data_IF_087968483507
#
_entry.id   IF_087968483507
#
_cell.length_a   1.000
_cell.length_b   1.000
_cell.length_c   1.000
_cell.angle_alpha   90.00
_cell.angle_beta   90.00
_cell.angle_gamma   90.00
#
_symmetry.space_group_name_H-M   'P 1'
#
loop_
_entity.id
_entity.type
_entity.pdbx_description
1 polymer ?
#
# COMPACT_ATOMS: atom_id res chain seq x y z
N UNK A 1 4.34 25.55 21.99
CA UNK A 1 3.60 25.40 21.06
C UNK A 1 3.47 26.48 19.62
N UNK A 2 2.81 28.07 20.33
CA UNK A 2 3.09 28.93 19.39
C UNK A 2 4.08 29.48 19.06
N UNK A 3 5.56 29.57 20.39
CA UNK A 3 6.93 30.05 19.67
C UNK A 3 7.47 29.10 18.46
N UNK A 4 6.86 27.52 18.68
CA UNK A 4 7.64 26.52 17.88
C UNK A 4 6.66 26.75 16.34
N UNK A 5 5.25 26.95 16.06
CA UNK A 5 4.50 27.19 14.99
C UNK A 5 5.27 28.65 14.20
N UNK A 6 5.61 29.53 15.24
CA UNK A 6 5.97 30.62 14.41
C UNK A 6 7.50 30.64 14.13
N UNK A 7 8.31 29.82 14.57
CA UNK A 7 9.79 29.71 14.23
C UNK A 7 9.39 29.14 13.24
N UNK A 8 8.73 27.83 12.86
CA UNK A 8 8.59 26.67 11.48
C UNK A 8 8.14 27.44 10.52
N UNK A 9 6.96 28.70 10.52
CA UNK A 9 6.75 29.11 9.55
C UNK A 9 7.69 30.59 9.20
N UNK A 10 8.63 30.62 10.05
CA UNK A 10 9.89 31.71 9.57
C UNK A 10 11.12 31.18 9.03
N UNK A 11 11.04 29.81 9.02
CA UNK A 11 12.17 28.62 8.37
C UNK A 11 11.57 28.41 6.77
N UNK A 12 10.06 28.70 6.86
CA UNK A 12 8.89 27.70 5.87
C UNK A 12 9.32 26.22 5.84
N UNK A 13 8.81 26.09 7.38
CA UNK A 13 8.71 24.85 7.79
C UNK A 13 7.43 24.19 7.44
N UNK A 14 6.95 23.87 6.54
CA UNK A 14 5.61 24.02 6.10
C UNK A 14 4.99 22.44 6.87
N UNK A 15 5.97 21.81 6.69
CA UNK A 15 5.22 20.06 7.35
C UNK A 15 5.49 20.07 8.88
N UNK A 16 6.33 20.89 9.63
CA UNK A 16 6.15 21.34 10.79
C UNK A 16 4.94 21.98 11.34
N UNK A 17 4.88 23.42 10.91
CA UNK A 17 3.92 24.06 10.90
C UNK A 17 2.44 23.38 10.85
N UNK A 18 2.15 22.81 9.91
CA UNK A 18 0.93 21.94 9.66
C UNK A 18 0.71 21.17 10.66
N UNK A 19 1.62 20.10 11.45
CA UNK A 19 1.66 19.35 12.26
C UNK A 19 1.08 20.14 13.58
N UNK A 20 1.93 21.35 13.85
CA UNK A 20 1.58 22.05 15.32
C UNK A 20 0.40 23.00 15.20
N UNK A 21 -0.25 23.05 14.09
CA UNK A 21 -1.77 23.62 13.58
C UNK A 21 -2.49 22.48 13.94
N UNK A 22 -2.46 21.38 13.41
CA UNK A 22 -3.30 20.25 13.49
C UNK A 22 -3.34 19.82 15.41
N UNK A 23 -2.68 19.68 16.05
CA UNK A 23 -2.29 19.33 17.47
C UNK A 23 -2.73 20.25 17.99
N UNK A 24 -3.06 21.62 17.98
CA UNK A 24 -3.63 22.90 18.48
C UNK A 24 -5.12 22.79 18.10
N UNK A 25 -5.16 22.32 17.35
CA UNK A 25 -6.41 22.66 17.12
C UNK A 25 -7.40 21.60 17.29
N UNK A 26 -7.23 20.29 18.09
CA UNK A 26 -8.16 19.18 18.19
C UNK A 26 -8.56 18.51 17.60
N UNK A 27 -8.19 18.39 16.60
CA UNK A 27 -8.22 17.12 15.07
C UNK A 27 -7.27 16.57 15.38
N UNK A 28 -6.36 16.56 16.09
CA UNK A 28 -5.36 15.48 15.97
C UNK A 28 -5.87 14.31 16.64
N UNK A 29 -5.88 13.17 16.25
CA UNK A 29 -6.02 11.58 16.68
C UNK A 29 -4.98 11.15 16.55
N UNK A 30 -3.81 11.29 17.45
CA UNK A 30 -3.17 10.05 17.19
C UNK A 30 -3.34 8.44 17.13
N UNK A 31 -4.14 8.29 15.76
CA UNK A 31 -4.74 6.82 15.54
C UNK A 31 -3.21 6.63 14.53
N UNK A 32 -2.10 6.09 15.45
CA UNK A 32 -1.41 6.03 14.77
C UNK A 32 -1.20 4.20 14.50
N UNK A 33 -1.78 3.54 15.45
CA UNK A 33 -1.68 2.31 15.62
C UNK A 33 -3.25 1.78 15.76
N UNK A 34 -3.68 1.32 14.84
CA UNK A 34 -4.73 0.25 15.28
C UNK A 34 -4.33 -0.21 16.43
N UNK A 35 -5.50 -0.50 17.31
CA UNK A 35 -5.39 -1.28 18.79
C UNK A 35 -5.20 -2.79 18.75
N UNK A 36 -4.25 -2.97 18.65
CA UNK A 36 -3.88 -4.70 18.49
C UNK A 36 -4.72 -5.07 19.10
N UNK A 37 -5.56 -6.40 18.99
CA UNK A 37 -5.86 -7.31 20.53
C UNK A 37 -5.31 -8.82 20.46
N UNK A 38 -5.84 -9.74 20.99
CA UNK A 38 -6.02 -11.01 21.86
C UNK A 38 -6.57 -11.66 21.16
N UNK A 39 -6.98 -12.88 20.77
CA UNK A 39 -7.56 -13.42 20.63
C UNK A 39 -9.01 -13.30 21.30
N UNK A 40 -9.06 -13.21 22.64
CA UNK A 40 -10.40 -13.00 23.85
C UNK A 40 -10.70 -11.37 23.80
N UNK A 41 -9.89 -10.81 22.49
CA UNK A 41 -10.40 -9.56 22.32
C UNK A 41 -10.32 -8.30 23.09
N UNK A 42 -8.79 -8.30 23.96
CA UNK A 42 -8.18 -7.79 24.95
C UNK A 42 -7.05 -6.68 23.98
N UNK A 43 -7.18 -5.48 24.52
CA UNK A 43 -6.36 -4.39 23.98
C UNK A 43 -4.58 -5.28 24.40
N UNK A 44 -3.87 -4.94 23.00
CA UNK A 44 -2.06 -5.43 23.52
C UNK A 44 -1.26 -4.08 23.82
N UNK A 45 -1.44 -3.83 24.93
CA UNK A 45 -0.41 -2.40 25.16
C UNK A 45 0.83 -2.37 24.96
N UNK A 46 1.78 -3.71 25.19
CA UNK A 46 2.65 -3.59 25.20
C UNK A 46 3.36 -4.20 23.94
N UNK A 47 5.02 -3.78 23.17
CA UNK A 47 4.84 -3.97 21.78
C UNK A 47 5.28 -5.97 22.06
N UNK A 48 6.29 -6.34 22.73
CA UNK A 48 6.47 -7.64 22.92
C UNK A 48 5.30 -8.06 22.30
N UNK A 49 3.66 -8.16 23.63
CA UNK A 49 2.88 -8.77 23.09
C UNK A 49 2.17 -8.17 21.37
N UNK A 50 2.39 -7.61 21.09
CA UNK A 50 1.59 -6.97 19.89
C UNK A 50 2.62 -7.85 18.54
N UNK A 51 4.09 -8.07 19.02
CA UNK A 51 4.80 -8.25 17.95
C UNK A 51 4.73 -10.37 17.70
N UNK A 52 4.52 -10.56 19.63
CA UNK A 52 4.29 -12.32 19.22
C UNK A 52 3.05 -12.68 18.84
N UNK A 53 1.36 -11.90 18.95
CA UNK A 53 0.22 -12.15 18.86
C UNK A 53 -0.01 -11.57 16.79
N UNK A 54 1.30 -10.85 16.01
CA UNK A 54 1.64 -10.75 15.22
C UNK A 54 1.97 -11.76 14.41
N UNK A 55 3.03 -12.30 15.19
CA UNK A 55 4.09 -13.95 14.86
C UNK A 55 2.91 -15.20 14.63
N UNK A 56 2.07 -15.34 16.01
CA UNK A 56 1.34 -16.39 15.61
C UNK A 56 -0.46 -16.10 14.72
N UNK A 57 -0.63 -14.92 14.36
CA UNK A 57 -1.55 -14.93 13.34
C UNK A 57 -1.00 -14.91 11.95
N UNK A 58 0.11 -15.18 11.69
CA UNK A 58 0.82 -15.44 10.37
C UNK A 58 1.29 -16.64 10.27
N UNK A 59 1.73 -17.01 11.21
CA UNK A 59 1.97 -18.32 11.27
C UNK A 59 0.59 -19.15 11.25
N UNK A 60 -0.50 -18.99 11.42
CA UNK A 60 -1.88 -19.89 11.43
C UNK A 60 -1.97 -20.07 10.22
N UNK A 61 -2.44 -18.39 9.47
CA UNK A 61 -2.47 -18.28 8.28
C UNK A 61 -1.81 -18.89 7.14
N UNK A 62 -0.52 -18.40 7.25
CA UNK A 62 0.56 -18.84 6.18
C UNK A 62 1.12 -20.47 6.44
N UNK A 63 1.39 -21.18 7.26
CA UNK A 63 1.54 -22.64 7.25
C UNK A 63 0.37 -23.35 7.50
N UNK A 64 -0.78 -23.11 7.40
CA UNK A 64 -1.74 -24.09 7.31
C UNK A 64 -1.69 -25.26 6.26
N UNK A 65 -2.15 -26.04 6.43
CA UNK A 65 -1.69 -27.40 5.92
C UNK A 65 -2.99 -27.24 4.45
N UNK A 66 -2.61 -27.70 3.21
CA UNK A 66 -3.54 -27.76 2.31
C UNK A 66 -4.30 -28.82 2.33
N UNK A 67 -5.84 -27.54 2.15
CA UNK A 67 -7.20 -28.86 2.86
C UNK A 67 -7.38 -29.84 2.06
N UNK A 68 -7.87 -30.69 2.55
CA UNK A 68 -8.03 -32.09 2.30
C UNK A 68 -8.99 -32.19 1.13
N UNK A 69 -9.88 -31.25 0.97
CA UNK A 69 -10.95 -30.84 -0.20
C UNK A 69 -10.39 -29.80 -1.04
N UNK A 70 -10.40 -30.48 -2.83
CA UNK A 70 -10.20 -29.31 -3.76
C UNK A 70 -11.41 -29.01 -3.45
N UNK A 71 -11.17 -27.38 -3.81
CA UNK A 71 -11.98 -26.34 -3.75
C UNK A 71 -12.65 -26.77 -5.57
N UNK A 72 -13.88 -26.86 -5.55
CA UNK A 72 -14.74 -27.46 -6.63
C UNK A 72 -14.78 -25.82 -7.25
N UNK A 73 -14.23 -25.25 -7.45
CA UNK A 73 -14.25 -23.74 -8.66
C UNK A 73 -15.23 -24.53 -9.98
N UNK A 74 -16.28 -23.93 -9.71
CA UNK A 74 -17.70 -24.23 -10.81
C UNK A 74 -16.87 -22.93 -12.33
N UNK A 75 -16.94 -23.64 -13.63
CA UNK A 75 -16.80 -23.13 -14.79
C UNK A 75 -17.59 -22.28 -14.87
N UNK A 76 -17.15 -21.03 -15.12
CA UNK A 76 -17.71 -19.49 -15.41
C UNK A 76 -18.82 -19.86 -15.89
N UNK A 77 -20.17 -19.38 -16.24
CA UNK A 77 -21.46 -19.45 -16.52
C UNK A 77 -21.49 -18.55 -18.09
N UNK A 78 -19.96 -17.71 -18.01
CA UNK A 78 -19.96 -17.23 -18.79
C UNK A 78 -18.39 -16.71 -19.04
N UNK A 79 -17.92 -16.83 -20.76
CA UNK A 79 -16.69 -16.29 -20.98
C UNK A 79 -16.63 -14.92 -20.80
N UNK A 80 -15.46 -14.44 -20.54
CA UNK A 80 -15.31 -13.27 -20.31
C UNK A 80 -14.67 -12.47 -22.07
N UNK A 81 -15.72 -11.28 -22.66
CA UNK A 81 -15.08 -11.13 -24.00
C UNK A 81 -13.86 -10.31 -23.82
N UNK A 82 -12.53 -10.95 -23.66
CA UNK A 82 -11.47 -10.32 -23.74
C UNK A 82 -10.65 -11.40 -25.08
N UNK A 83 -9.92 -10.18 -25.51
CA UNK A 83 -9.50 -10.60 -26.80
C UNK A 83 -7.89 -11.10 -26.15
N UNK A 84 -7.86 -12.32 -26.15
CA UNK A 84 -6.59 -13.22 -25.79
C UNK A 84 -5.81 -13.50 -27.05
N UNK A 85 -6.17 -12.78 -28.18
CA UNK A 85 -4.95 -13.01 -28.99
C UNK A 85 -3.57 -12.31 -29.14
N UNK A 86 -2.78 -12.36 -29.40
CA UNK A 86 -1.23 -12.17 -29.38
C UNK A 86 -1.84 -10.39 -29.54
N UNK A 87 -0.99 -9.34 -29.14
CA UNK A 87 -1.52 -8.26 -29.23
C UNK A 87 -0.65 -7.70 -30.13
N UNK A 88 -1.44 -6.45 -31.19
CA UNK A 88 -1.15 -5.78 -32.25
C UNK A 88 0.46 -5.13 -31.84
N UNK A 89 1.16 -4.89 -32.97
CA UNK A 89 2.01 -3.58 -32.22
C UNK A 89 1.49 -2.20 -32.84
N UNK A 90 0.54 -1.79 -33.01
CA UNK A 90 0.07 -1.02 -32.34
C UNK A 90 -0.94 -0.85 -30.95
N UNK A 91 -1.12 -1.84 -30.73
CA UNK A 91 -2.01 -1.82 -29.04
C UNK A 91 -0.32 -1.83 -28.21
N UNK A 92 0.72 -2.38 -28.64
CA UNK A 92 1.76 -2.89 -27.80
C UNK A 92 2.15 -1.06 -27.75
N UNK A 93 2.40 0.01 -29.31
CA UNK A 93 2.77 0.98 -29.31
C UNK A 93 1.72 2.19 -28.68
N UNK A 94 0.62 2.10 -27.94
CA UNK A 94 -0.43 2.56 -27.50
C UNK A 94 -0.07 2.65 -26.22
N UNK A 95 0.09 1.36 -25.42
CA UNK A 95 0.36 0.68 -24.12
C UNK A 95 1.54 1.88 -23.83
N UNK A 96 2.46 1.40 -24.43
CA UNK A 96 4.19 2.15 -24.28
C UNK A 96 3.66 3.72 -23.92
N UNK A 97 3.09 4.23 -25.15
CA UNK A 97 2.64 6.12 -24.91
C UNK A 97 1.66 6.01 -23.60
N UNK A 98 1.05 5.20 -23.30
CA UNK A 98 -0.09 5.41 -21.85
C UNK A 98 0.65 5.31 -20.44
N UNK A 99 2.25 4.66 -20.60
CA UNK A 99 2.79 5.16 -19.46
C UNK A 99 3.10 6.30 -18.96
N UNK A 100 3.14 6.14 -17.73
CA UNK A 100 3.19 7.14 -16.92
C UNK A 100 4.71 7.86 -16.35
N UNK A 101 5.60 8.73 -17.28
CA UNK A 101 6.59 8.99 -17.18
C UNK A 101 7.17 9.39 -15.48
N UNK A 102 8.63 9.36 -15.11
CA UNK A 102 9.01 10.15 -13.86
C UNK A 102 8.50 9.09 -12.34
N UNK A 103 8.44 8.03 -13.15
CA UNK A 103 7.92 6.73 -12.18
C UNK A 103 9.21 6.06 -11.82
N UNK A 104 9.20 5.63 -10.83
CA UNK A 104 10.47 4.85 -9.99
C UNK A 104 10.63 3.79 -10.91
N UNK A 105 12.04 3.26 -11.41
CA UNK A 105 12.65 1.92 -12.27
C UNK A 105 12.09 0.68 -11.37
N UNK A 106 12.01 -0.40 -12.18
CA UNK A 106 11.72 -1.29 -12.21
C UNK A 106 13.00 -2.04 -11.10
N UNK A 107 12.80 -3.34 -10.94
CA UNK A 107 14.27 -4.26 -10.49
C UNK A 107 15.29 -3.97 -11.47
N UNK A 108 14.88 -3.59 -12.71
CA UNK A 108 16.02 -3.87 -14.26
C UNK A 108 16.39 -2.52 -14.15
N UNK A 109 16.14 -1.39 -13.48
CA UNK A 109 16.83 -0.33 -13.79
C UNK A 109 16.04 0.48 -14.36
N UNK A 110 14.82 0.01 -15.04
CA UNK A 110 14.53 0.73 -16.21
C UNK A 110 13.08 1.41 -16.01
N UNK A 111 13.23 2.69 -16.76
CA UNK A 111 11.97 3.40 -16.66
C UNK A 111 10.91 3.73 -17.78
N UNK A 112 9.86 4.59 -17.59
CA UNK A 112 9.11 4.44 -18.85
C UNK A 112 9.62 5.54 -20.10
N UNK A 113 10.14 6.65 -19.31
CA UNK A 113 10.50 7.45 -20.85
C UNK A 113 12.02 6.41 -21.68
N UNK A 114 12.32 5.85 -21.32
CA UNK A 114 13.11 4.47 -21.99
C UNK A 114 12.70 4.54 -23.57
N UNK A 115 11.66 3.52 -23.10
CA UNK A 115 10.67 2.97 -24.05
C UNK A 115 10.04 3.82 -24.94
N UNK A 116 9.34 4.75 -24.69
CA UNK A 116 9.08 6.16 -25.36
C UNK A 116 9.88 6.80 -26.15
N UNK A 117 10.62 6.96 -25.85
CA UNK A 117 12.02 7.26 -27.06
C UNK A 117 12.29 7.14 -28.11
N UNK A 118 12.11 5.48 -28.25
CA UNK A 118 12.38 4.52 -29.56
C UNK A 118 11.44 3.47 -29.63
N UNK A 119 10.13 3.93 -30.05
CA UNK A 119 8.44 3.34 -30.20
C UNK A 119 8.65 2.31 -31.41
#
# INVERSE_FOLDING_TARGET
MATLAEDAAYKRDHGTLYKITKQVCGRFRNSTEAPIRNKEGQLLTSEFEKEARWTEHFHEILNRQAPETESIIPEAEEDLDVVTTVPTRQEIMRAIKSLKNNKAPGPEGLNADLFKADP
#
